data_IF_222438552988
#
_entry.id   IF_222438552988
#
_cell.length_a   1.000
_cell.length_b   1.000
_cell.length_c   1.000
_cell.angle_alpha   90.00
_cell.angle_beta   90.00
_cell.angle_gamma   90.00
#
_symmetry.space_group_name_H-M   'P 1'
#
loop_
_entity.id
_entity.type
_entity.pdbx_description
1 polymer ?
#
# COMPACT_ATOMS: atom_id res chain seq x y z
N UNK A 1 -15.03 15.57 -30.56
CA UNK A 1 -13.76 15.64 -30.18
C UNK A 1 -13.74 15.65 -28.32
N UNK A 2 -14.75 16.30 -27.85
CA UNK A 2 -14.82 16.46 -26.55
C UNK A 2 -15.67 15.49 -25.98
N UNK A 3 -16.60 14.38 -26.45
CA UNK A 3 -17.26 13.38 -26.14
C UNK A 3 -16.71 12.32 -25.80
N UNK A 4 -15.10 12.27 -26.85
CA UNK A 4 -14.05 10.66 -26.69
C UNK A 4 -13.15 10.90 -25.10
N UNK A 5 -13.15 12.85 -25.57
CA UNK A 5 -11.90 13.12 -24.37
C UNK A 5 -12.55 12.93 -22.83
N UNK A 6 -13.83 13.31 -22.88
CA UNK A 6 -14.23 13.21 -21.26
C UNK A 6 -14.43 11.65 -21.16
N UNK A 7 -14.99 10.52 -21.69
CA UNK A 7 -14.79 9.18 -21.46
C UNK A 7 -13.24 8.73 -21.22
N UNK A 8 -12.38 9.44 -22.15
CA UNK A 8 -11.02 8.82 -21.40
C UNK A 8 -10.79 8.93 -20.28
N UNK A 9 -11.03 10.27 -19.93
CA UNK A 9 -10.88 10.82 -18.72
C UNK A 9 -11.64 10.19 -17.65
N UNK A 10 -12.93 9.48 -17.94
CA UNK A 10 -13.42 8.73 -16.58
C UNK A 10 -13.03 7.29 -16.34
N UNK A 11 -12.71 6.87 -17.52
CA UNK A 11 -12.03 5.69 -17.83
C UNK A 11 -10.65 5.84 -16.55
N UNK A 12 -9.65 6.46 -17.12
CA UNK A 12 -8.79 6.83 -16.52
C UNK A 12 -8.54 7.00 -14.91
N UNK A 13 -10.00 8.10 -14.52
CA UNK A 13 -10.02 8.00 -13.50
C UNK A 13 -10.92 6.64 -12.49
N UNK A 14 -11.31 5.87 -13.16
CA UNK A 14 -12.15 4.47 -12.28
C UNK A 14 -10.64 3.62 -12.51
N UNK A 15 -9.92 3.59 -13.32
CA UNK A 15 -8.54 2.51 -13.43
C UNK A 15 -7.68 3.47 -12.41
N UNK A 16 -7.51 4.52 -12.29
CA UNK A 16 -6.62 5.19 -11.35
C UNK A 16 -7.17 5.05 -9.75
N UNK A 17 -8.95 4.69 -9.60
CA UNK A 17 -9.18 4.06 -8.25
C UNK A 17 -9.09 3.23 -7.63
N UNK A 18 -9.57 2.19 -8.43
CA UNK A 18 -9.07 0.62 -8.67
C UNK A 18 -8.23 0.34 -8.10
N UNK A 19 -7.18 0.79 -8.67
CA UNK A 19 -5.52 0.84 -7.71
C UNK A 19 -5.29 1.25 -7.00
N UNK A 20 -5.95 2.98 -6.72
CA UNK A 20 -5.78 3.00 -5.14
C UNK A 20 -6.25 2.05 -4.05
N UNK A 21 -7.49 1.65 -4.40
CA UNK A 21 -8.38 0.86 -3.44
C UNK A 21 -7.35 -0.66 -2.91
N UNK A 22 -6.81 -1.36 -4.87
CA UNK A 22 -6.23 -2.22 -4.53
C UNK A 22 -4.86 -2.14 -3.55
N UNK A 23 -4.32 -1.32 -3.46
CA UNK A 23 -3.03 -1.25 -2.77
C UNK A 23 -3.95 -0.89 -1.20
N UNK A 24 -4.43 -0.01 -0.94
CA UNK A 24 -4.76 -0.23 0.16
C UNK A 24 -5.23 -1.29 1.12
N UNK A 25 -5.77 -2.17 -0.04
CA UNK A 25 -6.39 -3.33 0.52
C UNK A 25 -5.00 -4.19 0.53
N UNK A 26 -4.21 -4.53 0.15
CA UNK A 26 -3.06 -5.05 0.23
C UNK A 26 -2.10 -4.42 1.49
N UNK A 27 -1.95 -3.26 1.81
CA UNK A 27 -1.54 -2.64 2.69
C UNK A 27 -2.31 -3.39 4.33
N UNK A 28 -3.85 -3.45 3.91
CA UNK A 28 -4.65 -3.72 4.93
C UNK A 28 -4.22 -5.28 5.49
N UNK A 29 -4.13 -6.02 4.61
CA UNK A 29 -3.70 -7.28 4.38
C UNK A 29 -2.38 -7.72 5.31
N UNK A 30 -1.08 -6.58 5.07
CA UNK A 30 0.14 -6.62 5.11
C UNK A 30 0.22 -6.16 6.93
N UNK A 31 -0.46 -5.43 7.55
CA UNK A 31 -0.59 -5.22 8.30
C UNK A 31 -1.36 -5.82 9.41
N UNK A 32 -2.78 -6.40 9.10
CA UNK A 32 -3.16 -7.73 9.88
C UNK A 32 -1.83 -8.94 10.35
N UNK A 33 -1.48 -9.02 8.90
CA UNK A 33 -0.44 -10.26 9.16
C UNK A 33 0.88 -9.75 10.14
N UNK A 34 1.39 -8.63 10.37
CA UNK A 34 2.11 -8.20 10.91
C UNK A 34 1.62 -8.38 12.25
N UNK A 35 0.09 -7.61 12.69
CA UNK A 35 -0.09 -7.86 13.77
C UNK A 35 -0.51 -9.16 14.58
N UNK A 36 -0.76 -10.13 13.56
CA UNK A 36 -1.47 -11.64 13.93
C UNK A 36 0.13 -12.11 14.41
N UNK A 37 1.02 -11.97 13.60
CA UNK A 37 3.23 -12.47 14.07
C UNK A 37 3.07 -12.00 15.34
N UNK A 38 2.61 -10.41 15.94
CA UNK A 38 3.05 -9.88 17.06
C UNK A 38 2.29 -10.64 17.89
N UNK A 39 1.32 -10.55 17.92
CA UNK A 39 -0.08 -10.51 19.18
C UNK A 39 -0.18 -11.42 18.89
N UNK A 40 -0.45 -12.84 17.90
CA UNK A 40 -0.63 -14.22 18.41
C UNK A 40 0.00 -15.46 18.33
N UNK A 41 1.42 -14.78 17.47
CA UNK A 41 2.56 -15.81 17.59
C UNK A 41 3.56 -15.33 18.29
N UNK A 42 3.33 -14.32 19.10
CA UNK A 42 4.15 -13.73 20.24
C UNK A 42 5.64 -12.98 19.16
N UNK A 43 6.23 -13.52 18.37
CA UNK A 43 7.55 -12.97 17.74
C UNK A 43 8.26 -11.69 18.03
N UNK A 44 9.04 -11.89 18.58
CA UNK A 44 9.83 -10.66 19.41
C UNK A 44 10.26 -9.68 18.00
N UNK A 45 10.62 -9.89 17.10
CA UNK A 45 10.26 -9.05 15.73
C UNK A 45 9.68 -9.67 14.48
N UNK A 46 8.38 -8.95 14.31
CA UNK A 46 7.37 -9.54 13.23
C UNK A 46 8.06 -9.36 11.70
N UNK A 47 7.98 -10.25 11.09
CA UNK A 47 8.43 -10.70 9.68
C UNK A 47 7.57 -11.02 8.91
N UNK A 48 7.35 -10.97 7.09
CA UNK A 48 6.88 -10.90 6.50
C UNK A 48 7.60 -11.63 4.95
N UNK A 49 7.68 -12.84 5.49
CA UNK A 49 8.29 -13.75 4.23
C UNK A 49 9.81 -13.77 4.45
N UNK A 50 9.85 -13.82 5.92
CA UNK A 50 11.59 -13.95 6.47
C UNK A 50 12.22 -12.58 6.82
N UNK A 51 11.74 -11.15 6.16
CA UNK A 51 12.06 -9.68 6.00
C UNK A 51 11.79 -9.46 7.06
N UNK A 52 12.39 -8.83 7.81
CA UNK A 52 11.95 -8.12 8.77
C UNK A 52 12.41 -6.46 9.26
N UNK A 53 12.41 -5.50 9.43
CA UNK A 53 12.57 -4.18 9.55
C UNK A 53 12.41 -3.70 10.82
N UNK A 54 13.62 -3.15 11.75
CA UNK A 54 14.32 -2.82 12.78
C UNK A 54 14.66 -1.09 12.57
N UNK A 55 14.18 -0.58 13.88
CA UNK A 55 15.30 0.73 14.39
C UNK A 55 16.03 0.38 15.05
N UNK A 56 17.09 1.41 14.65
CA UNK A 56 18.42 1.17 15.54
C UNK A 56 18.42 1.97 16.74
N UNK A 57 17.97 1.96 18.00
CA UNK A 57 17.99 2.82 19.11
C UNK A 57 19.29 3.21 19.93
N UNK A 58 20.72 2.52 19.54
CA UNK A 58 21.48 2.53 20.38
C UNK A 58 23.16 2.36 19.33
N UNK A 59 23.94 3.16 19.82
CA UNK A 59 24.91 3.16 19.15
C UNK A 59 26.17 2.16 18.85
N UNK A 60 26.06 1.07 19.37
CA UNK A 60 26.78 0.15 19.43
C UNK A 60 27.42 -0.36 18.27
N UNK A 61 26.15 -0.36 17.17
CA UNK A 61 27.12 -0.45 15.58
C UNK A 61 27.87 1.01 15.10
N UNK A 62 27.53 2.36 15.84
CA UNK A 62 28.06 3.76 15.05
C UNK A 62 29.43 3.62 15.14
N UNK A 63 30.65 2.78 14.58
CA UNK A 63 31.74 3.03 14.70
C UNK A 63 32.81 2.04 13.21
N UNK A 64 33.95 2.11 13.59
CA UNK A 64 34.54 1.60 12.91
C UNK A 64 35.68 0.46 13.53
N UNK A 65 35.31 0.30 14.91
CA UNK A 65 36.19 -0.36 15.43
C UNK A 65 36.55 -2.33 14.84
N UNK A 66 37.68 -2.51 14.64
CA UNK A 66 38.32 -3.56 14.24
C UNK A 66 36.87 -4.92 13.91
N UNK A 67 36.88 -4.29 12.40
CA UNK A 67 36.58 -5.28 11.48
C UNK A 67 37.39 -6.65 11.05
N UNK A 68 36.53 -7.50 10.89
CA UNK A 68 36.86 -8.99 10.78
C UNK A 68 37.97 -8.43 9.28
N UNK A 69 38.95 -8.83 9.07
CA UNK A 69 39.47 -8.16 8.04
C UNK A 69 38.92 -8.61 6.35
N UNK A 70 38.75 -7.79 5.50
CA UNK A 70 37.45 -7.99 4.57
C UNK A 70 36.03 -7.71 4.93
N UNK A 71 35.38 -7.12 5.77
CA UNK A 71 34.25 -7.02 6.25
C UNK A 71 33.82 -5.43 5.45
N UNK A 72 32.87 -5.35 4.59
CA UNK A 72 31.78 -4.07 3.99
C UNK A 72 31.78 -2.90 5.66
N UNK A 73 32.52 -2.09 5.68
CA UNK A 73 32.01 -1.33 6.64
C UNK A 73 30.40 -0.64 6.54
N UNK A 74 29.35 -1.38 7.42
CA UNK A 74 28.11 -0.97 7.59
C UNK A 74 27.95 0.03 8.35
N UNK A 75 28.47 1.35 8.71
CA UNK A 75 28.14 1.92 9.90
C UNK A 75 26.15 2.30 9.97
N UNK A 76 26.28 2.14 10.99
CA UNK A 76 24.26 1.73 11.60
C UNK A 76 24.61 2.88 12.76
N UNK A 77 23.50 4.05 12.47
CA UNK A 77 23.50 5.21 13.38
C UNK A 77 22.58 4.99 14.09
N UNK A 78 21.99 5.91 15.22
CA UNK A 78 21.04 5.68 16.30
C UNK A 78 20.12 6.50 15.13
N UNK A 79 18.60 5.89 15.21
CA UNK A 79 17.58 6.54 14.24
C UNK A 79 17.46 5.70 12.61
N UNK A 80 18.57 4.81 12.43
CA UNK A 80 18.53 4.26 11.19
C UNK A 80 17.42 3.19 11.37
N UNK A 81 16.84 2.90 9.98
CA UNK A 81 16.39 1.72 10.09
C UNK A 81 17.48 0.55 9.20
N UNK A 82 17.46 -0.55 9.50
CA UNK A 82 17.79 -1.79 9.07
C UNK A 82 16.89 -2.67 8.45
N UNK A 83 16.84 -3.85 7.51
CA UNK A 83 15.79 -4.64 7.09
C UNK A 83 16.93 -5.88 7.47
N UNK A 84 16.10 -6.57 7.90
CA UNK A 84 16.99 -8.17 7.98
C UNK A 84 16.15 -8.95 7.37
N UNK A 85 17.28 -10.41 6.58
CA UNK A 85 17.03 -11.68 6.15
C UNK A 85 17.20 -12.60 7.09
N UNK A 86 16.45 -13.35 7.72
CA UNK A 86 16.68 -15.04 8.03
C UNK A 86 17.08 -15.83 7.27
N UNK A 87 18.29 -16.46 7.35
CA UNK A 87 19.46 -17.34 6.35
C UNK A 87 19.78 -18.32 7.40
N UNK A 88 19.93 -19.44 6.77
CA UNK A 88 20.36 -20.87 7.76
C UNK A 88 22.23 -20.21 7.49
N UNK A 89 22.81 -19.42 6.37
CA UNK A 89 24.30 -19.59 6.34
C UNK A 89 24.72 -18.12 6.72
N UNK A 90 24.95 -17.99 7.97
CA UNK A 90 25.82 -16.99 8.62
C UNK A 90 27.30 -17.06 8.70
N UNK A 91 28.44 -16.01 8.37
CA UNK A 91 29.77 -15.89 8.05
C UNK A 91 30.11 -14.82 9.27
N UNK A 92 31.59 -14.46 8.99
CA UNK A 92 32.09 -13.77 10.26
C UNK A 92 32.40 -12.62 8.98
N UNK A 93 32.07 -11.20 9.74
CA UNK A 93 31.79 -10.20 8.62
C UNK A 93 29.95 -9.68 9.26
N UNK A 94 29.68 -11.14 9.21
CA UNK A 94 27.81 -10.25 9.23
C UNK A 94 27.63 -9.66 9.93
N UNK A 95 26.23 -8.76 9.36
CA UNK A 95 25.83 -7.73 10.69
C UNK A 95 24.37 -8.71 10.87
N UNK A 96 24.43 -9.19 12.53
CA UNK A 96 22.96 -9.79 12.64
C UNK A 96 21.95 -9.32 13.83
N UNK A 97 21.05 -9.53 13.95
CA UNK A 97 20.07 -9.50 15.00
C UNK A 97 19.74 -10.61 15.18
N UNK A 98 19.94 -10.15 16.81
CA UNK A 98 19.57 -11.49 17.40
C UNK A 98 18.66 -11.36 19.11
N UNK A 99 18.68 -12.71 19.08
CA UNK A 99 18.01 -12.17 20.49
C UNK A 99 18.13 -13.31 21.57
N UNK A 100 19.12 -12.90 22.36
CA UNK A 100 19.41 -13.88 23.72
C UNK A 100 18.58 -14.30 25.11
N UNK A 101 18.81 -15.60 25.15
CA UNK A 101 17.66 -15.93 26.45
C UNK A 101 17.77 -14.99 27.53
N UNK A 102 16.01 -14.84 28.07
CA UNK A 102 16.10 -13.43 29.30
C UNK A 102 16.48 -12.00 28.27
N UNK A 103 16.72 -11.85 27.28
CA UNK A 103 16.63 -10.67 26.62
C UNK A 103 14.89 -10.10 26.55
N UNK A 104 15.09 -8.54 26.21
CA UNK A 104 13.47 -8.54 25.60
C UNK A 104 13.70 -7.78 24.51
N UNK A 105 14.83 -6.99 24.21
CA UNK A 105 14.78 -6.14 22.85
C UNK A 105 16.82 -7.03 22.40
N UNK A 106 15.95 -6.93 21.32
CA UNK A 106 16.81 -7.51 20.21
C UNK A 106 18.08 -6.55 19.83
N UNK A 107 19.36 -7.52 19.97
CA UNK A 107 20.43 -6.73 19.79
C UNK A 107 21.07 -6.65 18.05
N UNK A 108 21.83 -6.08 17.45
CA UNK A 108 22.71 -5.78 16.30
C UNK A 108 23.85 -5.34 16.41
N UNK A 109 24.76 -6.68 16.30
CA UNK A 109 26.05 -7.17 15.88
C UNK A 109 26.74 -7.61 15.31
N UNK A 110 28.38 -7.76 14.97
CA UNK A 110 28.50 -7.73 13.76
C UNK A 110 29.28 -9.32 14.17
N UNK A 111 29.30 -10.02 13.91
CA UNK A 111 29.92 -11.71 13.85
C UNK A 111 31.46 -11.52 13.25
N UNK A 112 32.10 -11.83 14.74
CA UNK A 112 33.64 -11.24 14.67
C UNK A 112 34.56 -12.92 14.43
N UNK A 113 34.26 -13.70 15.15
CA UNK A 113 34.12 -15.10 15.06
C UNK A 113 33.60 -16.23 15.12
N UNK A 114 33.83 -17.49 14.75
CA UNK A 114 32.90 -19.24 15.04
C UNK A 114 34.36 -19.29 16.57
N UNK A 115 33.30 -19.49 17.59
CA UNK A 115 34.27 -20.57 18.78
C UNK A 115 34.54 -22.08 18.06
N UNK A 116 34.74 -22.71 19.24
CA UNK A 116 35.27 -24.23 18.93
C UNK A 116 33.93 -24.97 19.13
N UNK A 117 32.87 -24.64 19.70
CA UNK A 117 31.56 -25.33 19.75
C UNK A 117 30.93 -24.91 18.21
N UNK A 118 31.02 -24.24 17.49
CA UNK A 118 30.38 -23.29 16.56
C UNK A 118 29.30 -22.45 16.72
N UNK A 119 29.46 -21.83 17.90
CA UNK A 119 28.70 -20.70 17.93
C UNK A 119 29.42 -19.46 17.84
N UNK A 120 28.58 -18.45 17.33
CA UNK A 120 29.22 -17.32 17.05
C UNK A 120 29.47 -15.89 18.29
N UNK A 121 31.08 -15.73 17.87
CA UNK A 121 31.43 -14.09 18.87
C UNK A 121 31.36 -13.18 18.02
N UNK A 122 30.06 -12.48 18.82
CA UNK A 122 29.51 -11.00 18.21
C UNK A 122 30.36 -9.91 19.03
N UNK A 123 30.49 -9.04 18.39
CA UNK A 123 30.61 -7.57 18.74
C UNK A 123 30.28 -6.63 18.04
N UNK A 124 29.75 -5.41 18.83
CA UNK A 124 29.36 -3.86 18.35
C UNK A 124 30.32 -3.28 17.60
N UNK A 125 30.61 -2.54 16.55
CA UNK A 125 31.39 -1.90 15.98
C UNK A 125 32.03 -0.90 16.54
N UNK A 126 31.14 -0.34 17.41
CA UNK A 126 31.40 1.08 18.01
C UNK A 126 32.10 0.63 20.13
N UNK A 127 32.01 -0.93 19.81
CA UNK A 127 32.14 -1.72 21.58
C UNK A 127 33.67 -1.61 21.66
N UNK A 128 34.55 -1.54 22.77
CA UNK A 128 35.77 -2.25 22.68
C UNK A 128 36.02 -3.35 23.03
N UNK A 129 34.64 -4.00 23.18
CA UNK A 129 35.41 -5.54 23.56
C UNK A 129 33.97 -6.96 22.62
N UNK A 130 34.37 -7.77 22.40
CA UNK A 130 33.72 -8.44 22.18
C UNK A 130 32.15 -9.15 23.47
N UNK A 131 31.19 -9.11 22.64
CA UNK A 131 29.82 -9.88 23.90
C UNK A 131 30.71 -11.14 24.33
N UNK A 132 30.14 -10.90 25.65
CA UNK A 132 30.29 -11.98 26.59
C UNK A 132 29.61 -13.54 26.45
N UNK A 133 28.34 -13.24 26.26
CA UNK A 133 27.83 -14.53 25.86
C UNK A 133 27.79 -15.18 24.19
N UNK A 134 28.43 -16.85 23.97
CA UNK A 134 28.47 -16.99 22.42
C UNK A 134 26.96 -16.83 22.09
N UNK A 135 26.82 -16.65 20.55
CA UNK A 135 25.78 -16.61 19.86
C UNK A 135 25.04 -18.19 19.33
N UNK A 136 24.37 -18.49 19.78
CA UNK A 136 24.10 -19.46 18.88
C UNK A 136 22.79 -19.52 17.77
N UNK A 137 23.09 -19.91 16.53
CA UNK A 137 22.31 -19.98 15.18
C UNK A 137 20.53 -20.07 15.89
N UNK A 138 20.08 -20.27 16.34
CA UNK A 138 18.64 -20.76 16.77
C UNK A 138 18.37 -19.28 17.37
N UNK A 139 18.97 -18.29 18.10
CA UNK A 139 18.84 -17.11 18.86
C UNK A 139 19.20 -15.92 17.75
N UNK A 140 19.43 -16.15 16.42
CA UNK A 140 19.83 -15.06 15.60
C UNK A 140 18.14 -14.86 14.71
N UNK A 141 17.48 -13.61 14.64
CA UNK A 141 16.57 -13.37 14.05
C UNK A 141 16.77 -13.20 12.81
N UNK A 142 18.20 -12.78 12.05
CA UNK A 142 18.36 -12.40 10.74
C UNK A 142 19.77 -11.51 10.51
N UNK A 143 20.36 -11.79 9.34
CA UNK A 143 21.37 -10.58 8.90
C UNK A 143 20.55 -9.67 8.61
N UNK A 144 21.50 -8.58 8.45
CA UNK A 144 21.44 -7.33 8.35
C UNK A 144 21.95 -7.17 6.76
N UNK A 145 20.76 -6.93 5.52
CA UNK A 145 21.12 -6.66 3.88
C UNK A 145 20.52 -5.98 3.53
N UNK A 146 20.00 -4.65 4.46
CA UNK A 146 20.10 -3.34 3.77
C UNK A 146 19.91 -2.27 4.93
N UNK A 147 20.36 -1.27 5.04
CA UNK A 147 20.76 -0.16 5.51
C UNK A 147 19.83 1.21 4.96
N UNK A 148 19.02 1.82 5.93
CA UNK A 148 17.80 2.90 5.12
C UNK A 148 18.61 4.38 6.47
N UNK A 149 19.47 5.38 6.16
CA UNK A 149 19.91 6.20 6.92
C UNK A 149 18.73 7.07 7.45
N UNK A 150 18.77 7.27 8.72
CA UNK A 150 17.74 8.52 9.12
C UNK A 150 16.45 8.02 9.22
N UNK A 151 15.54 6.89 8.01
CA UNK A 151 14.67 6.19 7.82
C UNK A 151 13.75 5.71 9.35
N UNK A 152 14.31 5.70 10.49
CA UNK A 152 14.23 4.95 11.64
C UNK A 152 13.28 5.79 12.49
N UNK A 153 14.08 7.86 12.35
CA UNK A 153 13.20 8.44 12.98
C UNK A 153 11.66 8.76 12.52
N UNK A 154 11.45 7.79 10.84
CA UNK A 154 9.94 8.41 10.63
C UNK A 154 9.43 7.66 11.05
N UNK A 155 9.88 5.91 11.46
CA UNK A 155 8.75 4.96 12.26
C UNK A 155 8.56 5.73 13.71
N UNK A 156 9.46 6.31 14.24
CA UNK A 156 9.38 6.88 15.48
C UNK A 156 8.15 7.76 15.87
N UNK A 157 8.24 8.47 15.00
CA UNK A 157 7.23 9.74 14.47
C UNK A 157 6.07 9.20 13.96
N UNK A 158 5.33 8.67 13.47
CA UNK A 158 4.36 7.73 13.25
C UNK A 158 3.53 7.13 14.00
N UNK A 159 5.18 6.44 15.33
CA UNK A 159 4.01 5.50 16.35
C UNK A 159 4.03 6.34 17.58
N UNK A 160 4.35 7.73 17.22
CA UNK A 160 3.89 8.71 18.34
C UNK A 160 2.82 9.50 17.86
N UNK A 161 2.47 10.39 16.85
CA UNK A 161 1.65 11.19 16.48
C UNK A 161 1.36 11.19 15.15
N UNK A 162 2.08 10.97 14.10
CA UNK A 162 1.98 10.35 12.82
C UNK A 162 1.02 9.42 12.50
N UNK A 163 0.27 8.42 13.46
CA UNK A 163 -0.62 7.54 12.58
C UNK A 163 -1.78 8.02 12.90
N UNK A 164 -2.51 9.29 13.43
CA UNK A 164 -3.44 10.34 13.30
C UNK A 164 -3.33 11.10 12.00
N UNK A 165 -2.32 11.80 11.52
CA UNK A 165 -2.16 11.99 9.88
C UNK A 165 -2.16 11.16 8.86
N UNK A 166 -1.82 9.90 9.37
CA UNK A 166 -2.15 8.94 8.27
C UNK A 166 -3.88 8.68 8.11
N UNK A 167 -4.40 8.44 9.45
CA UNK A 167 -5.50 7.93 9.46
C UNK A 167 -6.83 9.45 9.01
N UNK A 168 -6.27 10.26 9.26
CA UNK A 168 -7.12 11.16 8.72
C UNK A 168 -6.95 11.68 7.04
N UNK A 169 -5.77 11.38 6.74
CA UNK A 169 -5.20 11.34 5.35
C UNK A 169 -6.11 9.92 4.72
N UNK A 170 -6.11 9.14 5.24
CA UNK A 170 -7.19 8.07 4.54
C UNK A 170 -8.44 8.11 4.45
N UNK A 171 -9.28 9.00 5.26
CA UNK A 171 -10.51 9.24 6.23
C UNK A 171 -10.71 10.52 4.50
N UNK A 172 -9.81 11.87 4.33
CA UNK A 172 -9.91 12.27 3.39
C UNK A 172 -9.62 11.65 1.67
N UNK A 173 -9.09 10.67 1.72
CA UNK A 173 -8.79 10.25 0.62
C UNK A 173 -10.18 9.50 0.07
N UNK A 174 -10.97 8.74 1.07
CA UNK A 174 -12.11 7.95 0.96
C UNK A 174 -13.88 9.07 1.22
N UNK A 175 -13.73 9.92 1.59
CA UNK A 175 -14.39 10.91 1.07
C UNK A 175 -14.39 11.85 -0.09
N UNK A 176 -13.53 11.77 -0.51
CA UNK A 176 -13.03 12.55 -1.74
C UNK A 176 -13.59 11.15 -2.65
N UNK A 177 -13.21 9.94 -2.74
CA UNK A 177 -13.80 8.87 -3.47
C UNK A 177 -15.37 8.92 -3.77
N UNK A 178 -15.98 9.23 -2.18
CA UNK A 178 -17.27 8.82 -2.39
C UNK A 178 -17.82 9.95 -2.94
N UNK A 179 -17.40 11.77 -2.96
CA UNK A 179 -17.99 12.63 -3.49
C UNK A 179 -17.56 12.34 -5.04
N UNK A 180 -16.81 12.11 -5.52
CA UNK A 180 -16.55 12.48 -7.36
C UNK A 180 -17.41 11.08 -7.39
N UNK A 181 -17.50 9.79 -6.84
CA UNK A 181 -18.52 8.81 -7.54
C UNK A 181 -20.23 9.62 -7.11
N UNK A 182 -20.85 10.46 -6.54
CA UNK A 182 -21.52 10.82 -6.44
C UNK A 182 -21.86 11.99 -7.59
N UNK A 183 -20.94 12.51 -7.95
CA UNK A 183 -21.19 13.33 -9.55
C UNK A 183 -21.38 12.84 -10.58
N UNK A 184 -20.21 11.35 -10.71
CA UNK A 184 -20.79 10.51 -11.69
C UNK A 184 -21.78 9.97 -12.00
N UNK A 185 -22.76 9.89 -10.86
CA UNK A 185 -23.87 8.69 -10.96
C UNK A 185 -24.98 10.10 -11.05
N UNK A 186 -24.64 11.10 -11.02
CA UNK A 186 -26.02 12.38 -11.22
C UNK A 186 -25.71 12.73 -12.49
N UNK A 187 -24.82 12.72 -13.19
CA UNK A 187 -24.96 13.11 -14.73
C UNK A 187 -25.09 12.26 -15.62
N UNK A 188 -25.31 10.55 -15.05
CA UNK A 188 -25.73 9.33 -15.90
C UNK A 188 -27.15 9.57 -15.76
N UNK A 189 -28.03 10.19 -14.48
CA UNK A 189 -29.17 10.10 -14.16
C UNK A 189 -29.72 11.16 -15.17
N UNK A 190 -29.30 12.11 -15.72
CA UNK A 190 -29.71 13.30 -15.81
C UNK A 190 -29.27 13.25 -17.64
N UNK A 191 -28.37 12.58 -18.11
CA UNK A 191 -28.37 12.25 -19.60
C UNK A 191 -29.08 10.94 -20.36
N UNK A 192 -29.88 10.17 -19.71
CA UNK A 192 -30.66 9.42 -18.95
C UNK A 192 -32.06 9.93 -19.27
N UNK A 193 -32.59 10.65 -18.61
CA UNK A 193 -33.56 11.51 -18.56
C UNK A 193 -34.23 12.15 -20.04
N UNK A 194 -33.00 12.90 -19.90
CA UNK A 194 -32.71 13.68 -21.22
C UNK A 194 -33.03 13.12 -22.43
N UNK A 195 -32.77 11.52 -22.69
CA UNK A 195 -32.64 10.77 -23.78
C UNK A 195 -33.99 10.53 -23.91
N UNK A 196 -34.75 9.56 -22.84
CA UNK A 196 -36.03 9.40 -22.79
C UNK A 196 -37.14 10.94 -23.07
N UNK A 197 -36.86 12.14 -22.38
CA UNK A 197 -38.10 12.91 -23.11
C UNK A 197 -37.50 13.32 -24.46
N UNK A 198 -36.58 13.16 -24.87
CA UNK A 198 -36.05 13.63 -26.74
C UNK A 198 -37.07 12.01 -27.42
N UNK A 199 -37.00 11.18 -27.43
CA UNK A 199 -37.61 9.81 -27.83
C UNK A 199 -39.01 10.04 -27.88
N UNK A 200 -39.55 10.59 -26.49
CA UNK A 200 -41.16 10.83 -26.09
C UNK A 200 -41.96 11.86 -26.76
N UNK A 201 -40.76 12.75 -27.23
CA UNK A 201 -41.44 14.12 -27.54
C UNK A 201 -41.27 13.72 -29.31
N UNK A 202 -40.26 12.90 -29.81
CA UNK A 202 -40.37 12.93 -31.26
C UNK A 202 -41.47 11.70 -31.82
N UNK A 203 -41.94 10.81 -30.97
CA UNK A 203 -42.61 9.92 -30.61
C UNK A 203 -44.20 10.70 -30.86
N UNK A 204 -44.75 12.07 -30.06
CA UNK A 204 -45.29 12.48 -30.04
C UNK A 204 -45.73 13.34 -31.52
N UNK A 205 -44.52 14.12 -31.94
CA UNK A 205 -44.69 14.98 -33.23
C UNK A 205 -45.17 13.67 -34.44
N UNK A 206 -44.51 12.65 -34.19
CA UNK A 206 -44.80 11.51 -35.50
C UNK A 206 -46.01 11.39 -35.11
N UNK A 207 -46.61 10.77 -34.06
CA UNK A 207 -48.10 10.61 -34.02
C UNK A 207 -49.00 11.81 -34.33
N UNK A 208 -48.80 13.25 -34.38
CA UNK A 208 -49.48 14.43 -34.53
C UNK A 208 -49.90 14.57 -36.09
N UNK A 209 -48.47 14.29 -36.92
CA UNK A 209 -48.50 13.91 -38.55
C UNK A 209 -49.35 13.19 -38.70
N UNK A 210 -48.97 11.47 -38.48
CA UNK A 210 -50.41 10.65 -39.20
C UNK A 210 -51.54 11.14 -38.78
N UNK A 211 -51.91 11.93 -37.44
CA UNK A 211 -53.21 12.08 -37.38
C UNK A 211 -54.06 13.50 -37.91
N UNK A 212 -53.40 14.22 -38.49
CA UNK A 212 -53.35 15.20 -39.68
C UNK A 212 -53.87 14.44 -41.03
N UNK A 213 -52.72 14.02 -41.14
CA UNK A 213 -52.83 12.73 -42.54
C UNK A 213 -54.18 12.06 -43.02
N UNK A 214 -54.13 11.50 -41.60
CA UNK A 214 -55.22 10.59 -41.76
C UNK A 214 -56.76 11.57 -41.95
N UNK A 215 -56.87 12.72 -41.55
CA UNK A 215 -57.90 13.51 -41.22
C UNK A 215 -58.48 14.19 -42.71
N UNK A 216 -57.06 14.32 -43.57
CA UNK A 216 -56.89 15.17 -44.98
C UNK A 216 -57.34 13.89 -45.68
N UNK A 217 -57.08 12.64 -45.68
CA UNK A 217 -57.60 11.66 -46.40
C UNK A 217 -59.21 11.84 -46.68
N UNK A 218 -59.61 11.09 -45.38
CA UNK A 218 -60.92 11.24 -44.51
C UNK A 218 -62.16 12.47 -45.49
N UNK A 219 -61.40 13.54 -45.61
CA UNK A 219 -61.83 14.79 -46.28
C UNK A 219 -61.95 14.36 -47.81
N UNK A 220 -60.83 14.50 -48.59
CA UNK A 220 -61.31 14.28 -49.93
C UNK A 220 -62.19 13.51 -50.18
N UNK A 221 -61.78 12.31 -49.81
CA UNK A 221 -63.18 11.13 -49.81
C UNK A 221 -64.39 11.47 -49.71
N UNK A 222 -64.73 12.70 -48.59
CA UNK A 222 -66.12 12.40 -48.28
C UNK A 222 -66.83 13.80 -49.63
N UNK A 223 -65.71 14.46 -50.16
CA UNK A 223 -65.87 15.89 -51.28
C UNK A 223 -65.90 14.63 -52.64
N UNK A 224 -65.46 14.04 -52.69
CA UNK A 224 -65.56 13.17 -54.16
C UNK A 224 -66.66 12.45 -54.41
N UNK A 225 -67.50 12.19 -53.54
CA UNK A 225 -68.78 11.30 -52.89
C UNK A 225 -69.83 11.91 -52.93
N UNK A 226 -69.99 13.57 -53.17
CA UNK A 226 -70.30 14.00 -53.25
C UNK A 226 -71.04 15.28 -54.70
N UNK A 227 -70.05 14.92 -55.83
CA UNK A 227 -70.29 15.08 -57.22
C UNK A 227 -71.04 14.49 -58.19
N UNK A 228 -71.35 13.04 -57.68
CA UNK A 228 -71.84 11.99 -58.82
C UNK A 228 -73.32 11.45 -58.04
N UNK A 229 -74.35 12.61 -57.63
CA UNK A 229 -75.76 12.61 -57.61
C UNK A 229 -76.23 13.66 -58.07
#
# INVERSE_FOLDING_TARGET
MALKLKKIIHIASKVFWGIVWAIFGLLCVLIIWLAVDKFIVGSPVPSVLGYASLTIETGSMNGFSAMAEGAEPKQVAIGDMIIIKKTNNYKIGDVVTFLQPGDKIPTTHRIINIDSNGDFVTKGDANNTKDTLPLKQEHIIGEVILHLPKLGQFTGWVKTEGWIYLVCGLAILAIGSLVLKSDDDEELVEESAGETKGEVKNLSEVNSENSENLNETSVESSVENKSEN
#
